data_IF_724207468840
#
_entry.id   IF_724207468840
#
_cell.length_a   1.000
_cell.length_b   1.000
_cell.length_c   1.000
_cell.angle_alpha   90.00
_cell.angle_beta   90.00
_cell.angle_gamma   90.00
#
_symmetry.space_group_name_H-M   'P 1'
#
loop_
_entity.id
_entity.type
_entity.pdbx_description
1 polymer ?
#
# COMPACT_ATOMS: atom_id res chain seq x y z
N UNK A 1 36.77 -18.40 -74.48
CA UNK A 1 36.67 -19.13 -73.25
C UNK A 1 36.86 -18.03 -72.17
N UNK A 2 35.20 -17.91 -71.98
CA UNK A 2 34.74 -16.88 -70.48
C UNK A 2 34.66 -15.68 -70.71
N UNK A 3 33.18 -14.85 -71.86
CA UNK A 3 33.43 -14.00 -71.22
C UNK A 3 32.15 -13.76 -69.96
N UNK A 4 33.12 -12.94 -68.92
CA UNK A 4 32.76 -12.52 -67.80
C UNK A 4 32.47 -11.03 -67.43
N UNK A 5 31.88 -10.67 -68.74
CA UNK A 5 31.07 -9.26 -68.97
C UNK A 5 29.78 -9.56 -68.63
N UNK A 6 28.90 -8.84 -68.37
CA UNK A 6 27.67 -8.41 -68.14
C UNK A 6 26.34 -9.26 -66.75
N UNK A 7 26.52 -8.87 -65.68
CA UNK A 7 26.13 -9.31 -64.95
C UNK A 7 26.23 -8.36 -63.61
N UNK A 8 27.11 -7.57 -63.01
CA UNK A 8 27.28 -6.60 -62.42
C UNK A 8 26.01 -5.37 -62.84
N UNK A 9 25.53 -5.26 -63.79
CA UNK A 9 24.75 -3.69 -64.26
C UNK A 9 22.85 -4.50 -63.91
N UNK A 10 22.34 -4.65 -63.03
CA UNK A 10 21.55 -4.74 -62.49
C UNK A 10 21.24 -3.44 -61.27
N UNK A 11 20.92 -2.36 -62.37
CA UNK A 11 21.29 -1.15 -61.17
C UNK A 11 19.87 -0.93 -60.36
N UNK A 12 18.55 -2.11 -60.49
CA UNK A 12 17.89 -1.81 -59.00
C UNK A 12 18.77 -1.89 -57.94
N UNK A 13 19.64 -1.29 -57.72
CA UNK A 13 20.39 -0.97 -56.73
C UNK A 13 19.18 0.46 -55.81
N UNK A 14 19.20 0.35 -54.72
CA UNK A 14 18.21 1.25 -54.33
C UNK A 14 18.58 2.67 -54.56
N UNK A 15 17.60 3.27 -55.05
CA UNK A 15 17.90 4.77 -55.50
C UNK A 15 18.14 5.62 -54.17
N UNK A 16 19.13 6.47 -54.62
CA UNK A 16 19.61 7.89 -53.10
C UNK A 16 18.21 8.06 -52.72
N UNK A 17 17.08 8.30 -53.47
CA UNK A 17 15.97 8.88 -53.46
C UNK A 17 15.46 8.26 -52.09
N UNK A 18 15.10 6.91 -52.50
CA UNK A 18 14.07 6.00 -52.00
C UNK A 18 15.22 5.39 -50.43
N UNK A 19 16.50 5.69 -50.77
CA UNK A 19 16.52 5.74 -49.29
C UNK A 19 16.69 7.15 -47.96
N UNK A 20 16.56 8.01 -48.88
CA UNK A 20 15.97 9.09 -48.02
C UNK A 20 14.78 9.18 -48.11
N UNK A 21 13.66 8.41 -48.51
CA UNK A 21 12.51 8.70 -48.59
C UNK A 21 12.54 7.64 -47.31
N UNK A 22 13.01 6.02 -46.84
CA UNK A 22 12.88 5.35 -45.97
C UNK A 22 13.46 5.79 -44.68
N UNK A 23 14.42 6.72 -44.72
CA UNK A 23 14.98 7.35 -43.95
C UNK A 23 13.65 8.03 -43.17
N UNK A 24 13.56 9.41 -44.18
CA UNK A 24 12.41 10.34 -43.65
C UNK A 24 11.17 9.76 -43.11
N UNK A 25 10.51 8.49 -43.74
CA UNK A 25 9.46 7.54 -42.83
C UNK A 25 10.02 7.56 -41.62
N UNK A 26 11.01 6.70 -41.32
CA UNK A 26 11.46 6.08 -39.91
C UNK A 26 11.86 6.62 -39.09
N UNK A 27 12.17 8.29 -39.46
CA UNK A 27 12.41 9.47 -38.57
C UNK A 27 11.23 9.75 -37.76
N UNK A 28 9.87 9.86 -38.65
CA UNK A 28 8.71 9.89 -38.18
C UNK A 28 8.23 8.61 -37.16
N UNK A 29 8.48 7.49 -37.67
CA UNK A 29 7.95 6.22 -36.64
C UNK A 29 8.79 6.67 -35.66
N UNK A 30 9.95 6.57 -35.73
CA UNK A 30 10.87 6.79 -34.21
C UNK A 30 10.50 7.92 -33.33
N UNK A 31 10.24 8.72 -33.84
CA UNK A 31 9.34 10.21 -32.79
C UNK A 31 7.96 9.52 -32.05
N UNK A 32 7.08 8.56 -32.87
CA UNK A 32 6.25 8.20 -32.35
C UNK A 32 6.46 7.11 -31.22
N UNK A 33 7.25 6.13 -31.47
CA UNK A 33 7.70 5.29 -30.98
C UNK A 33 8.47 5.42 -29.56
N UNK A 34 9.09 6.85 -29.95
CA UNK A 34 9.76 7.25 -28.55
C UNK A 34 8.70 7.72 -27.36
N UNK A 35 7.64 8.21 -28.30
CA UNK A 35 6.82 9.09 -27.26
C UNK A 35 5.97 7.92 -26.54
N UNK A 36 5.33 7.10 -27.10
CA UNK A 36 5.18 5.87 -26.37
C UNK A 36 5.71 4.85 -25.58
N UNK A 37 6.63 5.07 -25.69
CA UNK A 37 8.17 4.10 -24.98
C UNK A 37 8.31 4.83 -23.55
N UNK A 38 8.48 6.09 -23.75
CA UNK A 38 8.60 7.20 -22.71
C UNK A 38 7.15 7.38 -21.64
N UNK A 39 5.58 7.67 -22.06
CA UNK A 39 4.95 7.23 -22.02
C UNK A 39 4.48 5.92 -20.97
N UNK A 40 5.04 4.85 -21.86
CA UNK A 40 4.75 3.39 -21.11
C UNK A 40 5.41 3.34 -19.28
N UNK A 41 6.89 3.53 -19.84
CA UNK A 41 7.40 4.29 -18.26
C UNK A 41 7.06 4.80 -17.18
N UNK A 42 6.52 5.80 -18.06
CA UNK A 42 6.03 6.60 -16.85
C UNK A 42 5.04 5.99 -16.04
N UNK A 43 3.79 5.71 -16.82
CA UNK A 43 3.08 4.28 -16.53
C UNK A 43 3.22 3.63 -15.20
N UNK A 44 4.26 3.21 -15.94
CA UNK A 44 4.81 1.76 -15.15
C UNK A 44 5.19 1.96 -13.94
N UNK A 45 6.32 3.01 -13.83
CA UNK A 45 6.71 3.68 -12.63
C UNK A 45 5.15 3.89 -11.75
N UNK A 46 4.67 4.50 -12.17
CA UNK A 46 3.24 5.18 -11.38
C UNK A 46 2.73 3.60 -10.68
N UNK A 47 2.57 3.33 -12.10
CA UNK A 47 1.74 1.32 -11.62
C UNK A 47 2.39 0.59 -10.25
N UNK A 48 3.61 0.99 -10.43
CA UNK A 48 4.96 0.15 -9.55
C UNK A 48 4.54 0.59 -8.26
N UNK A 49 4.63 2.11 -7.76
CA UNK A 49 4.29 2.61 -6.93
C UNK A 49 3.21 2.62 -6.16
N UNK A 50 1.81 2.64 -7.01
CA UNK A 50 0.30 2.44 -6.38
C UNK A 50 0.46 0.74 -5.94
N UNK A 51 1.23 -0.29 -6.71
CA UNK A 51 1.12 -1.33 -6.06
C UNK A 51 1.85 -1.58 -5.28
N UNK A 52 3.18 -0.76 -4.55
CA UNK A 52 3.75 -1.07 -3.14
C UNK A 52 3.04 -0.75 -2.39
N UNK A 53 2.24 0.74 -2.47
CA UNK A 53 1.54 1.63 -1.58
C UNK A 53 0.02 0.33 -1.35
N UNK A 54 -0.11 -0.12 -2.12
CA UNK A 54 -1.62 -1.21 -1.52
C UNK A 54 -0.79 -2.40 -0.73
N UNK A 55 0.09 -3.25 -1.76
CA UNK A 55 0.84 -4.01 -0.75
C UNK A 55 1.53 -3.75 0.90
N UNK A 56 1.79 -2.99 1.11
CA UNK A 56 1.68 -2.12 2.28
C UNK A 56 0.70 -1.30 2.80
N UNK A 57 -0.40 -1.19 2.35
CA UNK A 57 -1.72 -1.15 3.07
C UNK A 57 -1.98 -2.37 3.60
N UNK A 58 -1.92 -3.47 2.55
CA UNK A 58 -2.62 -4.63 3.10
C UNK A 58 -1.55 -5.73 4.20
N UNK A 59 -0.82 -5.13 3.86
CA UNK A 59 -0.08 -5.64 5.16
C UNK A 59 -0.27 -5.53 6.46
N UNK A 60 -0.23 -3.68 6.79
CA UNK A 60 -1.17 -3.71 8.25
C UNK A 60 -2.23 -3.67 8.44
N UNK A 61 -3.17 -3.91 7.41
CA UNK A 61 -4.70 -4.84 7.56
C UNK A 61 -4.48 -5.79 8.08
N UNK A 62 -3.78 -6.69 7.61
CA UNK A 62 -3.36 -7.98 7.96
C UNK A 62 -2.83 -8.78 9.02
N UNK A 63 -2.27 -7.47 9.83
CA UNK A 63 -1.54 -7.69 10.83
C UNK A 63 -2.65 -7.47 12.01
N UNK A 64 -3.29 -6.25 11.37
CA UNK A 64 -4.73 -5.40 12.77
C UNK A 64 -5.33 -6.86 12.59
N UNK A 65 -5.85 -7.50 11.43
CA UNK A 65 -6.65 -8.26 11.18
C UNK A 65 -6.42 -9.56 11.76
N UNK A 66 -5.62 -9.97 11.95
CA UNK A 66 -5.17 -11.12 12.73
C UNK A 66 -5.17 -11.01 14.20
N UNK A 67 -4.81 -9.60 14.65
CA UNK A 67 -5.28 -9.54 16.20
C UNK A 67 -6.62 -9.45 16.29
N UNK A 68 -7.27 -8.47 15.45
CA UNK A 68 -8.62 -8.37 15.58
C UNK A 68 -10.16 -9.57 15.34
N UNK A 69 -9.33 -10.47 14.77
CA UNK A 69 -9.79 -12.54 14.67
C UNK A 69 -9.43 -13.07 15.67
N UNK A 70 -8.40 -12.72 16.43
CA UNK A 70 -8.29 -13.61 17.80
C UNK A 70 -9.20 -12.89 19.40
N UNK A 71 -10.24 -12.39 18.75
CA UNK A 71 -11.04 -11.56 20.07
C UNK A 71 -12.06 -10.95 19.43
N UNK A 72 -13.28 -11.11 20.61
CA UNK A 72 -14.64 -11.26 20.44
C UNK A 72 -14.78 -9.84 20.40
N UNK A 73 -16.01 -9.06 19.20
CA UNK A 73 -16.77 -7.88 19.32
C UNK A 73 -16.82 -7.27 21.25
N UNK A 74 -17.19 -8.14 21.77
CA UNK A 74 -17.86 -7.31 23.10
C UNK A 74 -16.32 -7.03 23.97
N UNK A 75 -15.01 -7.90 23.71
CA UNK A 75 -14.08 -7.31 23.92
C UNK A 75 -13.08 -5.98 23.75
N UNK A 76 -13.67 -5.53 22.03
CA UNK A 76 -13.63 -4.36 21.68
C UNK A 76 -13.95 -3.04 22.28
N UNK A 77 -13.13 -2.06 23.10
CA UNK A 77 -13.59 -0.94 23.73
C UNK A 77 -13.23 -0.14 22.94
N UNK A 78 -13.74 0.94 22.90
CA UNK A 78 -13.73 2.24 22.21
C UNK A 78 -12.64 3.15 22.86
N UNK A 79 -11.94 3.67 22.86
CA UNK A 79 -10.90 4.44 23.27
C UNK A 79 -10.92 6.14 22.58
N UNK A 80 -11.54 6.95 22.86
CA UNK A 80 -10.99 8.67 22.30
C UNK A 80 -10.55 9.10 20.93
N UNK A 81 -11.65 9.67 20.47
CA UNK A 81 -11.17 10.60 19.46
C UNK A 81 -10.30 11.29 19.65
N UNK A 82 -9.69 11.88 18.65
CA UNK A 82 -8.60 13.36 19.07
C UNK A 82 -8.66 13.99 17.73
N UNK A 83 -9.86 13.75 17.11
CA UNK A 83 -10.00 14.24 15.37
C UNK A 83 -10.93 14.77 15.06
N UNK A 84 -11.49 16.16 14.66
CA UNK A 84 -12.49 17.07 14.21
C UNK A 84 -13.42 15.23 13.25
N UNK A 85 -13.38 14.56 12.44
CA UNK A 85 -13.47 13.73 11.93
C UNK A 85 -14.46 12.46 12.70
N UNK A 86 -14.28 12.28 14.08
CA UNK A 86 -14.93 11.66 14.42
C UNK A 86 -14.17 9.77 14.33
N UNK A 87 -13.44 9.39 13.81
CA UNK A 87 -12.30 8.37 13.64
C UNK A 87 -11.80 8.08 14.86
N UNK A 88 -11.82 6.76 15.39
CA UNK A 88 -10.87 6.75 16.78
C UNK A 88 -9.53 6.23 16.09
N UNK A 89 -8.77 6.81 16.95
CA UNK A 89 -7.01 6.67 16.64
C UNK A 89 -6.92 5.28 17.69
N UNK A 90 -7.88 4.99 18.20
CA UNK A 90 -7.41 3.81 19.59
C UNK A 90 -8.17 3.09 19.39
N UNK A 91 -7.95 1.61 19.47
CA UNK A 91 -8.49 0.41 19.79
C UNK A 91 -8.41 -0.15 20.78
N UNK A 92 -8.63 0.01 22.15
CA UNK A 92 -8.12 -1.30 23.34
C UNK A 92 -9.30 -2.41 23.52
N UNK A 93 -8.12 -3.72 23.34
CA UNK A 93 -8.80 -4.91 23.64
C UNK A 93 -8.43 -4.96 24.96
N UNK A 94 -9.42 -5.54 25.45
CA UNK A 94 -9.50 -5.64 26.80
C UNK A 94 -9.80 -7.26 26.75
N UNK A 95 -8.55 -8.29 27.17
CA UNK A 95 -9.14 -9.56 27.29
C UNK A 95 -9.34 -10.17 28.47
N UNK A 96 -10.23 -10.85 28.22
CA UNK A 96 -10.51 -11.54 29.00
C UNK A 96 -10.35 -13.11 28.82
N UNK A 97 -9.78 -13.21 27.41
CA UNK A 97 -9.73 -14.07 26.42
C UNK A 97 -8.33 -14.21 25.57
N UNK A 98 -7.20 -13.97 26.11
CA UNK A 98 -5.79 -14.11 25.88
C UNK A 98 -5.94 -16.24 26.28
N UNK A 99 -5.03 -16.47 25.03
CA UNK A 99 -5.51 -18.08 25.37
C UNK A 99 -4.76 -18.91 26.20
N UNK A 100 -4.14 -18.10 27.43
CA UNK A 100 -3.61 -18.72 28.22
C UNK A 100 -3.71 -17.74 29.14
N UNK A 101 -4.73 -17.90 30.49
CA UNK A 101 -4.93 -17.44 31.76
C UNK A 101 -5.63 -18.93 32.18
N UNK A 102 -4.59 -19.24 32.96
CA UNK A 102 -4.80 -20.81 33.45
C UNK A 102 -5.81 -20.01 34.82
N UNK A 103 -7.32 -21.14 35.23
CA UNK A 103 -8.05 -20.59 35.70
C UNK A 103 -7.96 -21.30 37.29
N UNK A 104 -7.86 -19.65 38.04
CA UNK A 104 -8.35 -19.71 38.91
C UNK A 104 -6.75 -20.20 40.47
N UNK A 105 -6.30 -19.05 40.66
CA UNK A 105 -5.72 -19.47 41.96
C UNK A 105 -6.40 -17.81 42.89
N UNK A 106 -6.83 -18.37 44.51
CA UNK A 106 -7.75 -18.06 45.13
C UNK A 106 -6.60 -17.03 45.78
N UNK A 107 -5.78 -16.44 45.27
CA UNK A 107 -4.32 -15.03 45.52
C UNK A 107 -5.08 -14.50 44.53
N UNK A 108 -5.69 -13.49 45.38
CA UNK A 108 -6.83 -11.91 44.38
C UNK A 108 -6.17 -10.82 43.56
N UNK A 109 -5.41 -11.50 42.58
CA UNK A 109 -4.45 -11.03 41.35
C UNK A 109 -3.72 -11.38 40.57
N UNK A 110 -4.56 -11.81 39.55
CA UNK A 110 -4.11 -12.83 38.40
C UNK A 110 -4.22 -12.97 36.73
N UNK A 111 -5.12 -11.86 36.55
CA UNK A 111 -4.86 -11.30 35.33
C UNK A 111 -5.01 -10.08 35.43
N UNK A 112 -3.18 -9.49 35.36
CA UNK A 112 -3.44 -8.29 35.34
C UNK A 112 -3.80 -7.87 33.14
N UNK A 113 -4.87 -6.91 33.16
CA UNK A 113 -5.74 -6.63 31.80
C UNK A 113 -4.34 -6.30 30.98
N UNK A 114 -3.93 -7.64 30.06
CA UNK A 114 -3.24 -7.29 29.05
C UNK A 114 -3.89 -6.88 28.24
N UNK A 115 -3.95 -5.86 28.19
CA UNK A 115 -4.99 -5.02 27.05
C UNK A 115 -4.24 -4.49 26.15
N UNK A 116 -4.58 -5.14 24.61
CA UNK A 116 -3.47 -4.85 23.62
C UNK A 116 -4.16 -3.61 23.27
N UNK A 117 -3.24 -2.20 23.05
CA UNK A 117 -4.06 -1.34 22.29
C UNK A 117 -3.99 -1.35 20.91
N UNK A 118 -4.28 -1.16 19.96
CA UNK A 118 -4.31 -0.81 18.36
C UNK A 118 -4.19 0.84 18.41
N UNK A 119 -3.00 1.73 18.21
CA UNK A 119 -3.22 2.97 17.81
C UNK A 119 -2.19 3.29 16.99
N UNK A 120 -2.97 4.68 16.23
CA UNK A 120 -2.23 5.20 15.37
C UNK A 120 -1.57 6.38 16.24
N UNK A 121 0.00 6.22 16.55
CA UNK A 121 0.68 7.21 17.17
C UNK A 121 1.80 7.55 16.46
N UNK A 122 2.10 9.06 16.94
CA UNK A 122 3.64 9.72 16.28
C UNK A 122 4.74 8.89 16.81
N UNK A 123 5.46 7.87 16.01
CA UNK A 123 6.87 7.69 16.39
C UNK A 123 8.16 8.48 15.76
N UNK A 124 8.21 9.13 16.51
CA UNK A 124 9.72 9.77 16.08
C UNK A 124 8.72 11.53 15.56
N UNK A 125 9.12 11.57 13.80
CA UNK A 125 8.74 12.39 13.50
C UNK A 125 7.08 12.25 12.00
N UNK A 126 6.95 10.61 12.26
CA UNK A 126 5.95 10.25 11.36
C UNK A 126 4.88 9.44 12.38
N UNK A 127 3.39 9.18 11.87
CA UNK A 127 2.67 8.59 12.46
C UNK A 127 2.91 7.11 12.25
N UNK A 128 2.82 6.51 13.20
CA UNK A 128 2.55 4.85 12.83
C UNK A 128 1.73 4.27 13.56
N UNK A 129 1.02 2.96 12.80
CA UNK A 129 0.27 2.00 13.80
C UNK A 129 0.70 1.62 14.39
N UNK A 130 0.88 1.37 15.49
CA UNK A 130 1.51 0.54 16.80
C UNK A 130 0.84 -0.42 17.44
N UNK A 131 0.84 -2.08 17.74
CA UNK A 131 0.17 -3.07 18.27
C UNK A 131 0.82 -3.27 19.58
N UNK A 132 0.33 -2.83 20.44
CA UNK A 132 0.97 -2.76 21.98
C UNK A 132 2.34 -1.89 21.86
N UNK A 133 3.43 -2.80 22.06
CA UNK A 133 4.62 -2.02 22.12
C UNK A 133 5.29 -1.92 20.87
N UNK A 134 4.93 -3.07 19.65
CA UNK A 134 5.89 -2.79 18.44
C UNK A 134 4.90 -1.96 17.60
N UNK A 135 6.14 -0.79 16.83
CA UNK A 135 5.35 0.18 15.65
C UNK A 135 5.07 -1.46 14.41
N UNK A 136 4.41 -1.16 13.64
CA UNK A 136 3.89 -1.99 12.33
C UNK A 136 4.92 -1.56 11.52
N UNK A 137 5.23 0.33 11.20
CA UNK A 137 5.66 0.96 9.90
C UNK A 137 6.91 1.04 10.51
N UNK A 138 7.59 -0.05 9.53
CA UNK A 138 9.41 -0.13 9.24
C UNK A 138 10.01 0.66 8.36
N UNK A 139 9.04 1.03 7.71
CA UNK A 139 9.95 1.78 6.11
C UNK A 139 9.70 3.10 6.15
N UNK A 140 10.77 4.33 6.28
CA UNK A 140 10.90 5.58 6.45
C UNK A 140 10.04 6.68 4.98
N UNK A 141 10.14 5.46 3.94
CA UNK A 141 9.15 6.14 3.11
C UNK A 141 7.67 6.49 2.77
N UNK A 142 7.02 5.57 4.04
CA UNK A 142 5.41 5.89 4.03
C UNK A 142 5.18 6.35 5.20
N UNK A 143 4.36 7.31 5.21
CA UNK A 143 3.64 7.50 5.97
C UNK A 143 2.22 7.63 6.66
N UNK A 144 1.88 7.62 7.39
CA UNK A 144 0.37 7.32 7.75
C UNK A 144 -0.31 9.03 7.84
N UNK A 145 -1.58 9.51 7.28
CA UNK A 145 -1.70 10.54 7.83
C UNK A 145 -2.75 10.52 8.54
N UNK A 146 -2.86 11.56 9.71
CA UNK A 146 -3.52 11.98 10.86
C UNK A 146 -5.11 11.81 10.48
N UNK A 147 -5.70 11.66 9.45
CA UNK A 147 -7.14 11.44 8.39
C UNK A 147 -7.19 9.85 8.33
N UNK A 148 -6.11 9.41 9.14
CA UNK A 148 -6.49 7.78 9.27
C UNK A 148 -6.87 7.15 10.76
N UNK A 149 -7.58 6.07 10.55
CA UNK A 149 -8.73 5.75 11.85
C UNK A 149 -9.33 4.33 11.46
N UNK A 150 -9.75 4.15 12.90
CA UNK A 150 -11.29 2.91 12.92
C UNK A 150 -12.04 3.99 13.02
N UNK A 151 -13.06 3.00 12.46
CA UNK A 151 -14.76 3.60 12.87
C UNK A 151 -15.31 2.25 13.22
N UNK A 152 -16.01 2.22 14.29
CA UNK A 152 -16.65 1.16 14.47
C UNK A 152 -18.38 1.31 14.91
N UNK A 153 -18.77 0.35 14.52
CA UNK A 153 -19.94 0.45 14.38
C UNK A 153 -20.78 -0.72 15.72
N UNK A 154 -21.23 -0.74 16.43
CA UNK A 154 -21.56 -1.23 17.78
C UNK A 154 -23.12 -2.02 17.44
N UNK A 155 -23.94 -1.39 16.67
CA UNK A 155 -25.28 -2.13 16.03
C UNK A 155 -24.72 -2.91 14.65
N UNK A 156 -23.87 -2.76 13.66
CA UNK A 156 -23.98 -3.81 12.92
C UNK A 156 -22.57 -4.72 13.21
N UNK A 157 -21.97 -4.65 14.30
CA UNK A 157 -20.66 -4.71 15.07
C UNK A 157 -19.36 -5.30 13.91
N UNK A 158 -19.36 -3.73 13.34
CA UNK A 158 -18.35 -3.98 11.81
C UNK A 158 -17.27 -2.93 12.12
N UNK A 159 -16.27 -3.10 12.23
CA UNK A 159 -14.68 -2.34 12.56
C UNK A 159 -14.38 -2.08 10.89
N UNK A 160 -14.41 -0.95 10.62
CA UNK A 160 -13.92 -0.23 9.39
C UNK A 160 -12.47 0.40 9.32
N UNK A 161 -11.45 -0.14 9.00
CA UNK A 161 -10.10 0.46 9.69
C UNK A 161 -9.36 1.35 8.33
N UNK A 162 -9.88 2.71 8.33
CA UNK A 162 -9.68 3.52 7.14
C UNK A 162 -7.79 4.23 7.15
N UNK A 163 -7.34 3.72 6.58
CA UNK A 163 -5.96 4.25 6.08
C UNK A 163 -5.39 4.80 5.03
N UNK A 164 -4.78 6.23 5.04
CA UNK A 164 -4.19 6.74 4.50
C UNK A 164 -3.09 6.85 4.36
N UNK A 165 -2.02 6.23 3.43
CA UNK A 165 -0.80 6.39 3.18
C UNK A 165 -0.59 7.08 2.45
N UNK A 166 0.77 7.93 2.64
CA UNK A 166 1.32 9.28 1.79
C UNK A 166 3.05 8.48 1.39
N UNK A 167 3.28 7.89 0.22
CA UNK A 167 4.73 7.79 -0.04
C UNK A 167 5.49 9.03 -0.70
N UNK A 168 6.56 9.06 -0.21
CA UNK A 168 7.59 10.29 -0.15
C UNK A 168 8.70 9.83 -0.26
N UNK A 169 8.89 10.62 -2.04
CA UNK A 169 10.15 10.11 -2.63
C UNK A 169 10.87 11.00 -2.39
N UNK A 170 11.99 11.22 -1.39
CA UNK A 170 13.19 11.90 -0.97
C UNK A 170 13.82 12.80 -2.24
N UNK A 171 14.05 11.66 -3.11
CA UNK A 171 14.99 12.67 -4.81
C UNK A 171 13.74 13.35 -5.51
N UNK A 172 13.02 12.51 -5.58
CA UNK A 172 11.56 13.41 -6.67
C UNK A 172 11.35 14.22 -6.10
N UNK A 173 10.96 14.52 -4.85
CA UNK A 173 10.01 15.78 -4.09
C UNK A 173 8.66 15.11 -4.94
N UNK A 174 8.28 14.05 -5.32
CA UNK A 174 6.82 13.50 -5.35
C UNK A 174 6.53 13.22 -4.55
N UNK A 175 5.25 13.61 -3.88
CA UNK A 175 4.75 12.56 -3.13
C UNK A 175 3.68 11.98 -3.80
N UNK A 176 2.60 10.38 -3.38
CA UNK A 176 1.56 10.07 -3.99
C UNK A 176 0.97 10.04 -2.39
N UNK A 177 -0.25 9.87 -2.84
CA UNK A 177 -1.75 9.31 -1.88
C UNK A 177 -2.10 8.82 -1.76
N UNK A 178 -2.32 7.56 -1.34
CA UNK A 178 -3.79 6.83 -1.43
C UNK A 178 -4.36 6.17 -0.21
N UNK A 179 -5.44 6.36 -0.22
CA UNK A 179 -6.90 6.37 0.83
C UNK A 179 -6.90 4.48 0.70
N UNK A 180 -7.21 3.55 1.45
CA UNK A 180 -7.33 2.39 1.41
C UNK A 180 -8.20 2.30 2.94
N UNK A 181 -9.52 1.84 2.17
CA UNK A 181 -10.68 1.33 3.32
C UNK A 181 -10.65 -0.08 3.46
N UNK A 182 -10.68 -0.26 4.98
CA UNK A 182 -10.60 -2.00 5.01
C UNK A 182 -11.76 -2.18 6.54
N UNK A 183 -12.90 -3.57 5.73
CA UNK A 183 -13.92 -3.25 6.59
C UNK A 183 -13.77 -5.38 6.68
N UNK A 184 -13.73 -5.44 8.65
CA UNK A 184 -13.81 -6.39 8.81
C UNK A 184 -15.27 -6.89 9.60
N UNK A 185 -15.87 -7.57 9.37
CA UNK A 185 -17.32 -7.96 10.22
C UNK A 185 -16.72 -9.17 10.99
N UNK A 186 -17.47 -8.64 12.24
CA UNK A 186 -17.44 -9.83 12.98
C UNK A 186 -18.91 -10.77 12.71
N UNK A 187 -19.02 -11.97 12.83
CA UNK A 187 -20.45 -13.02 12.61
C UNK A 187 -20.79 -13.03 14.28
N UNK A 188 -22.44 -12.71 14.20
CA UNK A 188 -23.12 -13.56 15.31
C UNK A 188 -22.56 -14.81 15.77
N UNK A 189 -22.34 -15.26 16.64
CA UNK A 189 -21.94 -16.75 17.17
C UNK A 189 -23.60 -17.01 17.84
#
# INVERSE_FOLDING_TARGET
MFKLKKQLRNQNGLSLIELLATIVLLSIISLFVFSMFTSSINTYRTNQLNTQLRSHADLLFLQVNNELASVHFDQIKEASTTDSQQLLKKLTISSASYKDCPKYDQSNNLCKDNAIAIELKKVGNKNALVIGTQPLITDTKFEIKDSSGFKVDSQTKLIELILIITYQDTTSRKSQTKEVKFTQTFQPI
#
